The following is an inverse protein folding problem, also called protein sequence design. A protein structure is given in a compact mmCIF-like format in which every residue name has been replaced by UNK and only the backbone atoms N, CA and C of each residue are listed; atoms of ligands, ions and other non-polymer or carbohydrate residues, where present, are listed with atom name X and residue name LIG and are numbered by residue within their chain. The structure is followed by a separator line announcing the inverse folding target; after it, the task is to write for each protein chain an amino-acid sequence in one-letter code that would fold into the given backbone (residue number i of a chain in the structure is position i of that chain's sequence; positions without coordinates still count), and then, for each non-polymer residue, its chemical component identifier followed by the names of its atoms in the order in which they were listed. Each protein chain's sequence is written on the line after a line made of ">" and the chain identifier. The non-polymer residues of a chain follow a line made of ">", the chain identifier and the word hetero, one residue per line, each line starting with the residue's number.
data_IF_258607117765
#
_entry.id   IF_258607117765
#
_cell.length_a   1.000
_cell.length_b   1.000
_cell.length_c   1.000
_cell.angle_alpha   90.00
_cell.angle_beta   90.00
_cell.angle_gamma   90.00
#
_symmetry.space_group_name_H-M   'P 1'
#
loop_
_entity.id
_entity.type
_entity.pdbx_description
1 polymer ?
#
# COMPACT_ATOMS: atom_id res chain seq x y z
N UNK A 1 5.00 -10.76 -11.15
CA UNK A 1 3.82 -11.87 -9.86
C UNK A 1 3.77 -13.03 -10.82
N UNK A 2 2.96 -13.04 -11.85
CA UNK A 2 2.29 -13.78 -12.59
C UNK A 2 3.46 -15.33 -12.53
N UNK A 3 4.54 -14.82 -13.58
CA UNK A 3 5.72 -15.53 -14.11
C UNK A 3 5.70 -16.35 -12.58
N UNK A 4 6.39 -15.59 -11.91
CA UNK A 4 6.53 -16.29 -10.31
C UNK A 4 5.61 -16.82 -9.70
N UNK A 5 4.26 -16.63 -9.80
CA UNK A 5 3.34 -17.53 -9.59
C UNK A 5 3.30 -18.62 -10.59
N UNK A 6 3.58 -19.32 -11.68
CA UNK A 6 3.89 -19.83 -12.27
C UNK A 6 5.07 -20.72 -12.05
N UNK A 7 6.05 -20.18 -11.83
CA UNK A 7 7.49 -20.37 -11.29
C UNK A 7 7.28 -21.61 -9.97
N UNK A 8 6.45 -21.07 -9.37
CA UNK A 8 6.40 -21.31 -7.30
C UNK A 8 5.04 -22.82 -7.89
N UNK A 9 4.90 -22.97 -9.26
CA UNK A 9 3.48 -24.05 -9.24
C UNK A 9 2.11 -23.79 -8.83
N UNK A 10 1.79 -22.61 -8.37
CA UNK A 10 0.85 -21.81 -7.75
C UNK A 10 -0.44 -22.59 -8.54
N UNK A 11 -1.29 -23.44 -7.85
CA UNK A 11 -2.84 -23.88 -8.30
C UNK A 11 -3.63 -23.30 -7.37
N UNK A 12 -3.54 -22.51 -6.46
CA UNK A 12 -4.60 -21.63 -5.76
C UNK A 12 -3.66 -20.96 -4.77
N UNK A 13 -4.22 -20.39 -4.21
CA UNK A 13 -3.70 -18.89 -3.11
C UNK A 13 -4.39 -19.67 -1.68
N UNK A 14 -3.52 -19.28 -0.72
CA UNK A 14 -3.40 -19.71 0.68
C UNK A 14 -3.96 -18.26 1.23
N UNK A 15 -3.38 -17.17 0.69
CA UNK A 15 -3.58 -16.04 1.34
C UNK A 15 -5.19 -15.84 1.34
N UNK A 16 -5.85 -15.21 2.13
CA UNK A 16 -7.55 -15.27 2.76
C UNK A 16 -7.95 -13.81 1.40
N UNK A 17 -7.04 -12.95 0.92
CA UNK A 17 -7.54 -12.23 -0.26
C UNK A 17 -6.32 -12.13 -1.31
N UNK A 18 -6.25 -11.95 -2.18
CA UNK A 18 -5.60 -11.98 -3.36
C UNK A 18 -6.34 -10.90 -4.11
N UNK A 19 -5.91 -9.97 -4.63
CA UNK A 19 -6.46 -9.00 -5.84
C UNK A 19 -5.85 -8.50 -6.61
N UNK A 20 -5.92 -8.21 -7.95
CA UNK A 20 -5.27 -7.81 -9.00
C UNK A 20 -6.18 -6.35 -9.87
N UNK A 21 -5.64 -5.74 -10.33
CA UNK A 21 -5.98 -4.66 -11.00
C UNK A 21 -5.55 -4.53 -12.48
N UNK A 22 -5.70 -3.36 -13.26
CA UNK A 22 -5.16 -2.89 -14.69
C UNK A 22 -5.37 -1.21 -14.45
N UNK A 23 -5.29 -0.97 -12.99
CA UNK A 23 -5.12 0.64 -13.04
C UNK A 23 -4.04 1.38 -14.01
N UNK A 24 -2.78 0.80 -13.76
CA UNK A 24 -1.56 1.27 -14.95
C UNK A 24 -1.55 1.35 -16.19
N UNK A 25 -2.31 0.14 -16.27
CA UNK A 25 -2.70 -0.10 -18.60
C UNK A 25 -3.66 0.13 -18.55
N UNK A 26 -5.47 0.46 -17.92
CA UNK A 26 -6.46 0.71 -18.52
C UNK A 26 -6.44 1.54 -19.49
N UNK A 27 -5.85 2.85 -19.31
CA UNK A 27 -6.09 3.48 -20.10
C UNK A 27 -4.34 4.00 -21.33
N UNK A 28 -4.57 3.93 -22.48
CA UNK A 28 -3.50 3.59 -23.18
C UNK A 28 -2.57 2.47 -23.32
N UNK A 29 -3.21 1.46 -23.39
CA UNK A 29 -2.36 -0.19 -23.19
C UNK A 29 -1.44 -0.47 -24.53
N UNK A 30 -0.41 -0.67 -23.92
CA UNK A 30 0.56 -1.31 -24.87
C UNK A 30 0.01 -2.72 -25.70
N UNK A 31 0.36 -3.40 -27.27
CA UNK A 31 -0.10 -4.94 -27.17
C UNK A 31 0.19 -5.86 -26.59
N UNK A 32 1.50 -5.58 -25.45
CA UNK A 32 1.53 -6.95 -24.50
C UNK A 32 0.65 -6.58 -22.99
N UNK A 33 -0.02 -5.28 -23.19
CA UNK A 33 -0.71 -5.23 -21.95
C UNK A 33 -2.37 -6.02 -22.50
N UNK A 34 -2.58 -5.02 -23.52
CA UNK A 34 -3.72 -6.27 -24.14
C UNK A 34 -3.87 -7.27 -24.10
N UNK A 35 -3.07 -8.35 -24.02
CA UNK A 35 -2.93 -10.10 -24.19
C UNK A 35 -3.24 -9.97 -22.38
N UNK A 36 -2.53 -9.56 -21.61
CA UNK A 36 -3.08 -8.83 -20.52
C UNK A 36 -4.26 -9.20 -19.83
N UNK A 37 -4.76 -7.96 -20.26
CA UNK A 37 -5.95 -7.61 -19.82
C UNK A 37 -6.88 -9.16 -19.96
N UNK A 38 -6.54 -9.92 -21.57
CA UNK A 38 -7.28 -11.24 -20.96
C UNK A 38 -7.09 -12.41 -20.95
N UNK A 39 -5.81 -12.32 -20.13
CA UNK A 39 -5.12 -13.88 -19.93
C UNK A 39 -5.37 -13.64 -18.42
N UNK A 40 -4.69 -12.53 -17.90
CA UNK A 40 -4.52 -12.48 -16.19
C UNK A 40 -5.73 -12.64 -15.42
N UNK A 41 -7.19 -12.14 -15.65
CA UNK A 41 -8.09 -12.48 -14.83
C UNK A 41 -8.44 -13.63 -14.73
N UNK A 42 -8.29 -14.92 -15.62
CA UNK A 42 -9.25 -16.09 -15.64
C UNK A 42 -7.72 -16.62 -14.96
N UNK A 43 -6.23 -16.17 -14.60
CA UNK A 43 -5.23 -17.21 -14.10
C UNK A 43 -5.42 -16.72 -12.88
N UNK A 44 -6.00 -15.30 -12.23
CA UNK A 44 -6.36 -15.11 -11.07
C UNK A 44 -7.28 -15.97 -10.35
N UNK A 45 -8.82 -16.04 -10.99
CA UNK A 45 -9.93 -16.03 -10.82
C UNK A 45 -9.95 -17.68 -10.26
N UNK A 46 -9.20 -18.87 -11.67
CA UNK A 46 -9.16 -20.11 -11.21
C UNK A 46 -8.17 -20.31 -9.94
N UNK A 47 -7.21 -19.43 -9.21
CA UNK A 47 -6.58 -19.61 -7.80
C UNK A 47 -7.64 -18.81 -6.88
N UNK A 48 -8.86 -18.64 -6.97
CA UNK A 48 -9.44 -17.81 -6.02
C UNK A 48 -9.36 -16.33 -5.74
N UNK A 49 -8.51 -16.20 -6.96
CA UNK A 49 -7.76 -14.63 -6.33
C UNK A 49 -9.68 -13.51 -7.05
N UNK A 50 -9.29 -12.36 -6.77
CA UNK A 50 -9.85 -11.48 -7.62
C UNK A 50 -9.36 -10.67 -8.21
N UNK A 51 -10.05 -10.44 -9.63
CA UNK A 51 -9.35 -9.55 -10.62
C UNK A 51 -10.51 -8.48 -11.03
N UNK A 52 -9.89 -7.60 -10.96
CA UNK A 52 -10.74 -6.12 -11.37
C UNK A 52 -10.62 -6.26 -13.15
N UNK A 53 -10.97 -5.78 -13.54
CA UNK A 53 -11.34 -5.54 -15.19
C UNK A 53 -11.03 -3.84 -15.10
N UNK A 54 -10.15 -3.73 -16.80
CA UNK A 54 -9.54 -2.39 -17.14
C UNK A 54 -11.21 -0.86 -17.12
N UNK A 55 -10.62 -0.51 -16.38
CA UNK A 55 -11.45 0.67 -16.12
C UNK A 55 -12.21 0.57 -14.70
N UNK A 56 -12.49 -0.33 -14.23
CA UNK A 56 -12.94 -0.80 -12.94
C UNK A 56 -12.41 0.15 -11.55
N UNK A 57 -11.49 0.76 -11.75
CA UNK A 57 -10.67 2.28 -11.11
C UNK A 57 -9.00 1.16 -10.15
N UNK A 58 -8.68 2.11 -9.69
CA UNK A 58 -8.04 2.06 -8.83
C UNK A 58 -7.75 0.77 -7.80
N UNK A 59 -7.08 0.11 -7.75
CA UNK A 59 -6.88 -1.45 -6.71
C UNK A 59 -6.95 -0.53 -5.30
N UNK A 60 -6.06 0.44 -4.75
CA UNK A 60 -6.06 1.10 -3.67
C UNK A 60 -7.08 1.32 -2.88
N UNK A 61 -8.41 1.65 -3.67
CA UNK A 61 -9.53 2.09 -3.53
C UNK A 61 -10.93 1.57 -2.91
N UNK A 62 -9.91 -0.34 -4.10
CA UNK A 62 -11.10 -1.21 -3.82
C UNK A 62 -10.64 -1.80 -2.05
N UNK A 63 -9.15 -1.84 -1.94
CA UNK A 63 -8.58 -3.01 -0.91
C UNK A 63 -8.83 -2.19 0.45
N UNK A 64 -8.96 -1.09 0.25
CA UNK A 64 -9.19 -0.05 1.41
C UNK A 64 -10.65 -0.09 2.03
N UNK A 65 -11.52 -0.77 0.76
CA UNK A 65 -12.71 -0.97 1.68
C UNK A 65 -12.94 -2.20 2.15
N UNK A 66 -12.38 -3.33 1.70
CA UNK A 66 -12.04 -4.73 1.98
C UNK A 66 -11.61 -5.13 2.90
N UNK A 67 -10.25 -4.42 3.73
CA UNK A 67 -9.42 -4.71 4.54
C UNK A 67 -10.01 -5.06 5.61
N UNK A 68 -9.68 -5.54 6.68
CA UNK A 68 -9.63 -5.74 8.27
C UNK A 68 -8.75 -5.31 8.77
N UNK A 69 -8.85 -4.92 9.96
CA UNK A 69 -8.05 -4.98 11.60
C UNK A 69 -7.33 -6.07 11.57
N UNK A 70 -5.61 -6.11 12.42
CA UNK A 70 -4.84 -6.91 12.52
C UNK A 70 -4.68 -7.67 11.31
N UNK A 71 -4.54 -7.50 10.07
CA UNK A 71 -4.08 -7.85 8.65
C UNK A 71 -2.97 -7.21 8.05
N UNK A 72 -2.03 -8.47 8.13
CA UNK A 72 -0.71 -7.78 7.11
C UNK A 72 -0.89 -8.06 5.40
N UNK A 73 -0.82 -6.68 5.03
CA UNK A 73 -0.90 -7.10 3.41
C UNK A 73 0.70 -6.27 3.03
N UNK A 74 0.55 -7.38 1.59
CA UNK A 74 1.75 -6.70 0.97
C UNK A 74 0.99 -6.27 -0.75
N UNK A 75 1.87 -5.80 -1.74
CA UNK A 75 1.56 -5.63 -2.93
C UNK A 75 2.57 -5.17 -3.57
N UNK A 76 2.72 -5.36 -5.01
CA UNK A 76 3.88 -4.64 -6.11
C UNK A 76 3.96 -3.53 -6.37
N UNK A 77 2.97 -2.62 -5.64
CA UNK A 77 2.74 -1.12 -5.58
C UNK A 77 3.20 -0.54 -4.57
N UNK A 78 3.97 0.93 -4.89
CA UNK A 78 4.81 1.42 -3.64
C UNK A 78 3.77 2.23 -2.70
N UNK A 79 2.43 2.22 -3.10
CA UNK A 79 1.17 2.78 -2.70
C UNK A 79 0.40 1.83 -1.82
N UNK A 80 0.51 0.32 -1.94
CA UNK A 80 0.32 -0.65 -0.72
C UNK A 80 0.82 -0.10 0.87
N UNK A 81 -0.07 0.78 0.93
CA UNK A 81 -0.14 1.10 2.45
C UNK A 81 -1.30 1.40 2.81
N UNK A 82 -2.07 0.99 3.74
CA UNK A 82 -3.26 1.21 4.47
C UNK A 82 -3.45 1.67 5.83
N UNK A 83 -4.83 2.14 6.29
CA UNK A 83 -4.67 2.51 7.47
C UNK A 83 -5.08 1.53 8.47
N UNK A 84 -5.18 0.63 8.44
CA UNK A 84 -5.59 -0.55 9.60
C UNK A 84 -4.14 -1.50 9.18
N UNK A 85 -4.05 -2.24 10.08
CA UNK A 85 -3.11 -3.30 10.07
C UNK A 85 -1.49 -2.91 9.78
N UNK A 86 -0.62 -3.74 9.16
CA UNK A 86 0.11 -3.51 8.70
C UNK A 86 0.42 -3.69 7.01
N UNK A 87 0.94 -3.03 6.17
CA UNK A 87 0.53 -3.10 4.67
C UNK A 87 2.22 -2.12 4.40
N UNK A 88 2.82 -3.18 3.10
CA UNK A 88 4.09 -2.47 3.05
C UNK A 88 4.31 -2.85 1.18
N UNK A 89 5.01 -2.46 0.46
CA UNK A 89 5.50 -3.11 -0.71
C UNK A 89 6.47 -3.80 -1.14
N UNK A 90 6.18 -5.05 -1.96
CA UNK A 90 7.27 -5.95 -1.69
C UNK A 90 7.46 -6.41 -3.65
N UNK A 91 8.85 -6.95 -3.70
CA UNK A 91 8.86 -7.11 -4.68
C UNK A 91 8.17 -8.60 -5.53
N UNK A 92 7.76 -8.44 -6.49
CA UNK A 92 7.08 -9.83 -7.10
C UNK A 92 7.36 -10.84 -6.89
N UNK A 93 8.21 -11.63 -6.46
CA UNK A 93 8.65 -12.74 -5.85
C UNK A 93 8.42 -12.96 -4.47
N UNK A 94 8.41 -12.08 -3.74
CA UNK A 94 7.90 -12.40 -2.05
C UNK A 94 6.38 -11.72 -2.32
N UNK A 95 5.92 -11.20 -3.52
CA UNK A 95 4.17 -11.16 -3.24
C UNK A 95 3.42 -12.21 -3.54
N UNK A 96 4.48 -13.37 -4.24
CA UNK A 96 3.49 -14.41 -4.89
C UNK A 96 3.74 -15.38 -4.08
N UNK A 97 5.25 -15.27 -3.20
CA UNK A 97 5.27 -16.12 -2.30
C UNK A 97 4.37 -16.36 -1.06
N UNK A 98 3.95 -14.90 -0.81
CA UNK A 98 2.87 -14.70 0.40
C UNK A 98 1.51 -14.84 -0.20
N UNK A 99 1.10 -15.03 -1.59
CA UNK A 99 -0.10 -15.34 -2.27
C UNK A 99 -0.18 -16.74 -1.92
N UNK A 100 0.75 -17.57 -2.54
CA UNK A 100 0.76 -19.17 -2.89
C UNK A 100 0.34 -19.49 -1.11
N UNK A 101 1.68 -19.30 -0.24
CA UNK A 101 1.29 -19.66 1.03
C UNK A 101 0.54 -19.43 2.46
N UNK A 102 0.19 -17.97 1.73
CA UNK A 102 -0.50 -17.51 3.03
C UNK A 102 0.21 -16.68 3.87
N UNK A 103 1.79 -17.27 4.12
CA UNK A 103 2.39 -16.38 5.17
C UNK A 103 3.75 -15.63 4.63
N UNK A 104 4.59 -15.09 4.59
CA UNK A 104 5.62 -14.52 4.22
C UNK A 104 6.69 -13.94 5.29
N UNK A 105 8.14 -14.46 4.71
CA UNK A 105 8.88 -14.17 5.95
C UNK A 105 8.93 -12.26 6.50
N UNK A 106 8.75 -12.19 7.39
CA UNK A 106 8.68 -10.09 8.09
C UNK A 106 9.75 -10.39 9.34
N UNK A 107 10.64 -9.25 8.85
CA UNK A 107 11.20 -8.14 10.42
C UNK A 107 10.51 -7.34 10.64
N UNK A 108 9.92 -7.57 11.83
CA UNK A 108 8.96 -6.89 12.22
C UNK A 108 10.13 -5.58 12.39
N UNK A 109 8.69 -4.29 11.87
CA UNK A 109 9.46 -2.57 11.89
C UNK A 109 9.63 -2.09 12.92
N UNK A 110 10.42 -1.28 13.44
CA UNK A 110 9.99 -0.41 13.95
C UNK A 110 9.20 0.94 13.98
N UNK A 111 8.39 1.09 14.97
CA UNK A 111 7.72 2.71 14.79
C UNK A 111 7.89 3.68 14.94
N UNK A 112 7.19 4.73 14.23
CA UNK A 112 7.09 5.74 14.70
C UNK A 112 6.01 6.66 14.86
N UNK A 113 5.52 7.35 16.15
CA UNK A 113 4.24 7.66 16.52
C UNK A 113 4.13 8.75 15.82
N UNK A 114 3.16 9.38 15.28
CA UNK A 114 2.74 10.89 14.43
C UNK A 114 1.30 11.11 15.88
N UNK A 115 1.22 12.03 16.78
CA UNK A 115 0.27 12.06 17.26
C UNK A 115 -0.07 13.93 17.32
N UNK A 116 -1.22 14.11 16.87
CA UNK A 116 -2.13 14.92 16.75
C UNK A 116 -2.32 15.57 18.24
N UNK A 117 -2.23 16.77 18.51
CA UNK A 117 -3.07 17.45 19.58
C UNK A 117 -3.79 18.91 19.06
N UNK A 118 -5.26 18.72 20.26
CA UNK A 118 -5.84 20.22 20.30
C UNK A 118 -6.83 19.45 18.67
N UNK A 119 -7.47 21.01 18.19
CA UNK A 119 -8.48 20.81 17.06
C UNK A 119 -7.88 21.26 15.79
N UNK A 120 -8.51 20.66 14.63
CA UNK A 120 -7.78 21.05 13.24
C UNK A 120 -8.76 22.48 13.20
N UNK A 121 -8.12 23.43 13.15
CA UNK A 121 -7.92 24.89 12.53
C UNK A 121 -9.38 25.25 11.45
N UNK A 122 -10.21 26.10 11.69
CA UNK A 122 -10.82 26.70 10.72
C UNK A 122 -10.10 27.08 9.16
N UNK A 123 -10.46 26.09 7.91
CA UNK A 123 -9.76 26.37 6.70
C UNK A 123 -8.73 25.07 6.82
N UNK A 124 -8.39 24.48 7.63
CA UNK A 124 -7.39 23.69 7.03
C UNK A 124 -8.22 22.17 6.65
N UNK A 125 -7.41 21.97 5.89
CA UNK A 125 -7.91 20.15 5.18
C UNK A 125 -7.34 19.06 5.63
N UNK A 126 -7.73 17.68 5.34
CA UNK A 126 -6.53 16.68 5.46
C UNK A 126 -4.98 16.69 4.41
N UNK A 127 -5.33 17.58 3.54
CA UNK A 127 -3.99 17.75 2.96
C UNK A 127 -2.58 18.18 3.20
N UNK A 128 -3.43 19.41 3.87
CA UNK A 128 -2.61 20.00 5.04
C UNK A 128 -1.86 19.24 6.00
N UNK A 129 -2.75 18.51 6.97
CA UNK A 129 -2.39 17.44 7.73
C UNK A 129 -1.30 16.34 7.31
N UNK A 130 -1.90 15.78 6.24
CA UNK A 130 -0.48 15.15 5.48
C UNK A 130 0.79 15.45 5.07
N UNK A 131 1.02 17.03 4.42
CA UNK A 131 2.04 18.07 4.18
C UNK A 131 2.58 18.26 5.44
N UNK A 132 2.00 18.08 7.05
CA UNK A 132 2.37 19.13 7.72
C UNK A 132 3.42 17.67 8.55
N UNK A 133 3.04 16.48 8.42
CA UNK A 133 4.08 14.90 9.32
C UNK A 133 5.17 15.48 8.43
N UNK A 134 5.87 15.33 7.30
CA UNK A 134 6.92 15.77 6.40
C UNK A 134 7.51 17.48 7.27
N UNK A 135 7.03 17.87 7.18
CA UNK A 135 7.51 19.46 7.43
C UNK A 135 7.88 19.56 8.93
N UNK A 136 6.92 19.00 9.77
CA UNK A 136 7.63 18.58 11.33
C UNK A 136 8.84 18.56 11.73
N UNK A 137 8.80 17.43 10.65
CA UNK A 137 9.96 16.24 10.55
C UNK A 137 11.45 17.14 10.37
N UNK A 138 11.60 17.78 8.91
CA UNK A 138 11.94 18.83 8.53
C UNK A 138 12.42 19.50 9.35
N UNK A 139 11.83 20.63 10.54
CA UNK A 139 11.95 21.38 11.52
C UNK A 139 12.72 20.89 12.43
N UNK A 140 12.27 20.00 12.84
CA UNK A 140 13.08 19.01 14.05
C UNK A 140 14.19 18.16 13.67
N UNK A 141 14.98 18.32 12.92
CA UNK A 141 15.89 17.66 12.11
C UNK A 141 15.73 15.94 11.84
N UNK A 142 14.50 15.15 12.33
CA UNK A 142 14.47 14.12 11.77
C UNK A 142 14.27 13.30 10.51
N UNK A 143 14.18 14.32 9.59
CA UNK A 143 13.84 14.44 7.70
C UNK A 143 14.62 15.84 7.43
N UNK A 144 15.58 15.19 6.27
CA UNK A 144 16.79 16.06 5.69
C UNK A 144 16.38 16.21 4.46
N UNK A 145 16.45 17.23 3.70
CA UNK A 145 16.35 17.06 1.82
C UNK A 145 17.79 17.07 1.21
N UNK A 146 19.18 17.17 1.65
CA UNK A 146 19.85 17.10 1.50
C UNK A 146 20.25 15.02 0.96
N UNK A 147 21.09 15.19 0.11
CA UNK A 147 21.69 13.72 -0.63
C UNK A 147 22.58 13.07 0.50
N UNK A 148 23.84 14.07 0.81
CA UNK A 148 24.63 12.90 1.99
C UNK A 148 24.29 13.38 3.10
N UNK A 149 24.39 12.45 4.22
CA UNK A 149 23.80 11.98 5.31
C UNK A 149 22.57 12.44 5.67
N UNK A 150 21.78 11.65 4.57
CA UNK A 150 20.32 11.64 4.41
C UNK A 150 20.09 11.31 5.44
N UNK A 151 19.13 12.03 6.77
CA UNK A 151 17.87 11.76 7.53
C UNK A 151 17.22 11.61 6.95
N UNK A 152 16.32 10.28 7.61
CA UNK A 152 14.80 10.51 7.33
C UNK A 152 14.33 8.88 8.78
N UNK A 153 13.52 9.63 9.27
CA UNK A 153 12.84 9.06 10.42
C UNK A 153 12.00 7.89 10.48
N UNK A 154 11.47 8.02 8.91
CA UNK A 154 10.29 7.18 8.24
C UNK A 154 10.46 6.12 7.62
N UNK A 155 12.07 5.87 7.21
CA UNK A 155 12.56 4.64 6.43
C UNK A 155 12.52 3.82 7.11
N UNK A 156 11.64 2.63 6.47
CA UNK A 156 11.87 1.03 6.67
C UNK A 156 10.89 1.16 8.34
N UNK A 157 10.18 2.35 8.75
CA UNK A 157 9.90 1.89 9.90
C UNK A 157 8.08 2.49 9.41
N UNK A 158 6.88 1.59 10.48
CA UNK A 158 5.46 1.38 10.58
C UNK A 158 5.20 2.71 11.39
N UNK A 159 4.02 3.58 10.24
CA UNK A 159 3.92 5.14 10.97
C UNK A 159 2.68 4.81 11.43
N UNK A 160 2.65 4.96 12.54
CA UNK A 160 1.37 5.26 13.93
C UNK A 160 0.77 6.43 14.27
N UNK A 161 0.06 6.63 13.81
CA UNK A 161 -0.71 7.97 13.31
C UNK A 161 -2.08 8.36 14.68
N UNK A 162 -1.99 8.99 15.25
CA UNK A 162 -3.36 8.99 16.72
C UNK A 162 -3.97 10.43 16.60
N UNK A 163 -4.83 10.90 16.93
CA UNK A 163 -5.30 11.77 17.43
C UNK A 163 -6.27 12.45 16.23
N UNK A 164 -6.71 12.00 15.76
CA UNK A 164 -7.95 12.03 14.17
C UNK A 164 -8.85 11.58 14.55
N UNK A 165 -9.84 11.11 15.57
CA UNK A 165 -10.87 9.97 15.99
C UNK A 165 -11.81 10.40 14.99
N UNK A 166 -12.05 11.05 13.83
CA UNK A 166 -13.42 11.34 13.09
C UNK A 166 -12.98 11.44 12.07
N UNK A 167 -11.75 10.79 11.45
CA UNK A 167 -11.51 10.59 10.21
C UNK A 167 -12.35 8.93 9.21
N UNK A 168 -13.00 9.69 8.30
CA UNK A 168 -13.62 8.63 7.37
C UNK A 168 -12.29 7.45 6.98
N UNK A 169 -13.06 6.46 5.96
CA UNK A 169 -11.95 5.75 5.49
C UNK A 169 -11.29 5.77 4.71
N UNK A 170 -12.00 6.60 4.30
CA UNK A 170 -11.01 7.80 2.80
C UNK A 170 -10.08 8.66 2.79
N UNK A 171 -10.34 8.97 4.19
CA UNK A 171 -9.82 10.17 4.94
C UNK A 171 -8.36 9.34 5.37
N UNK A 172 -8.52 8.53 5.82
CA UNK A 172 -7.57 7.60 6.92
C UNK A 172 -6.60 6.93 5.46
N UNK A 173 -6.67 6.74 4.52
CA UNK A 173 -6.30 5.65 3.78
C UNK A 173 -5.56 7.08 2.63
N UNK A 174 -6.06 8.42 2.80
CA UNK A 174 -4.85 9.75 1.94
C UNK A 174 -4.39 10.01 2.88
N UNK A 175 -3.93 9.46 4.33
CA UNK A 175 -3.07 9.46 5.80
C UNK A 175 -1.84 8.60 5.15
N UNK A 176 -2.31 7.32 5.11
CA UNK A 176 -1.68 6.16 5.29
C UNK A 176 -0.84 5.89 3.36
N UNK A 177 -1.56 6.24 2.42
CA UNK A 177 -1.40 6.14 1.34
C UNK A 177 -0.02 7.53 0.99
N UNK A 178 -0.04 8.49 1.37
CA UNK A 178 1.42 9.61 2.06
C UNK A 178 2.29 9.10 2.31
N UNK A 179 2.49 8.00 3.29
CA UNK A 179 3.50 7.43 3.76
C UNK A 179 4.45 6.82 3.05
N UNK A 180 4.69 6.38 1.60
CA UNK A 180 4.93 5.99 0.78
C UNK A 180 5.84 7.42 -0.07
N UNK A 181 5.49 7.90 -0.12
CA UNK A 181 6.24 9.52 0.12
C UNK A 181 7.28 9.85 1.26
N UNK A 182 7.31 9.24 2.16
CA UNK A 182 7.91 8.87 3.17
C UNK A 182 9.12 7.48 3.24
N UNK A 183 8.91 6.52 2.66
CA UNK A 183 9.62 5.33 2.58
C UNK A 183 9.13 4.55 4.02
N UNK A 184 8.29 4.94 4.46
CA UNK A 184 7.15 4.27 5.57
C UNK A 184 6.42 3.48 5.39
N UNK A 185 5.58 2.68 6.41
CA UNK A 185 4.58 2.05 6.04
C UNK A 185 3.92 1.85 6.97
#
# INVERSE_FOLDING_TARGET
>A
TRDELKELACLGFSADLVMQSFCHTAAYPKPSDIETHHTLPDFIQTRGGVSLKPGDGIIHSWLNRMLLPDTVGTGGDSHTRFPIGISFPAGSGLVAFGATLGSMPLDMPESVLVRFEGSMQPGITLRDIVNAIPYVALQTGNLSLEKEGKINVFSGRCLEIEGLPDLKVEQAFELSDASAERSSS
#
